data_IF_391245417988
#
_entry.id   IF_391245417988
#
_cell.length_a   1.000
_cell.length_b   1.000
_cell.length_c   1.000
_cell.angle_alpha   90.00
_cell.angle_beta   90.00
_cell.angle_gamma   90.00
#
_symmetry.space_group_name_H-M   'P 1'
#
loop_
_entity.id
_entity.type
_entity.pdbx_description
1 polymer ?
#
# COMPACT_ATOMS: atom_id res chain seq x y z
N UNK A 1 22.93 1.19 -1.46
CA UNK A 1 21.87 1.93 -0.50
C UNK A 1 22.20 3.23 -0.54
N UNK A 2 23.45 4.06 -0.10
CA UNK A 2 23.92 5.24 -0.14
C UNK A 2 23.35 6.08 -1.33
N UNK A 3 23.89 5.76 -2.49
CA UNK A 3 24.05 6.28 -4.02
C UNK A 3 22.10 6.59 -3.84
N UNK A 4 20.94 5.77 -3.92
CA UNK A 4 19.79 5.75 -4.18
C UNK A 4 19.02 6.96 -3.21
N UNK A 5 19.78 6.55 -1.83
CA UNK A 5 19.62 7.67 -1.03
C UNK A 5 19.38 9.18 -1.42
N UNK A 6 20.83 9.48 -2.09
CA UNK A 6 21.17 10.51 -2.16
C UNK A 6 20.81 11.06 -3.58
N UNK A 7 20.26 10.19 -4.63
CA UNK A 7 19.11 10.60 -5.89
C UNK A 7 18.13 10.92 -5.08
N UNK A 8 17.82 9.80 -4.65
CA UNK A 8 16.00 9.81 -4.05
C UNK A 8 15.81 11.04 -3.56
N UNK A 9 16.46 11.65 -2.53
CA UNK A 9 16.72 13.31 -2.08
C UNK A 9 16.69 13.95 -2.62
N UNK A 10 17.86 14.22 -3.94
CA UNK A 10 18.29 15.42 -5.08
C UNK A 10 17.01 15.21 -5.84
N UNK A 11 16.23 14.67 -6.12
CA UNK A 11 14.75 14.37 -6.83
C UNK A 11 13.43 15.06 -5.90
N UNK A 12 13.62 14.49 -4.81
CA UNK A 12 12.57 14.78 -3.85
C UNK A 12 12.38 16.74 -3.77
N UNK A 13 13.95 16.93 -3.63
CA UNK A 13 13.82 18.31 -3.46
C UNK A 13 13.85 18.97 -4.63
N UNK A 14 13.98 18.45 -6.23
CA UNK A 14 13.67 18.97 -7.09
C UNK A 14 12.18 18.94 -7.73
N UNK A 15 11.71 18.29 -7.25
CA UNK A 15 10.05 18.28 -7.24
C UNK A 15 9.08 19.06 -7.09
N UNK A 16 9.50 19.23 -5.25
CA UNK A 16 9.36 20.23 -4.90
C UNK A 16 9.70 22.16 -5.26
N UNK A 17 10.55 22.12 -5.73
CA UNK A 17 11.15 23.42 -6.66
C UNK A 17 10.52 23.42 -7.83
N UNK A 18 9.97 22.36 -9.09
CA UNK A 18 9.03 22.22 -9.63
C UNK A 18 7.92 22.53 -9.55
N UNK A 19 7.23 22.03 -8.21
CA UNK A 19 5.65 22.43 -7.95
C UNK A 19 5.43 23.78 -8.18
N UNK A 20 6.41 24.61 -7.34
CA UNK A 20 6.44 25.78 -7.15
C UNK A 20 7.04 26.52 -8.10
N UNK A 21 7.89 26.17 -9.14
CA UNK A 21 8.46 27.49 -10.10
C UNK A 21 7.83 28.04 -11.10
N UNK A 22 6.71 27.65 -11.48
CA UNK A 22 5.97 28.27 -12.38
C UNK A 22 4.65 28.47 -12.11
N UNK A 23 4.45 28.52 -10.74
CA UNK A 23 2.93 28.85 -10.10
C UNK A 23 2.64 29.99 -9.51
N UNK A 24 1.95 31.00 -9.71
CA UNK A 24 1.93 32.35 -8.58
C UNK A 24 1.26 31.89 -7.63
N UNK A 25 0.23 30.54 -7.21
CA UNK A 25 0.27 30.70 -6.21
C UNK A 25 0.58 29.23 -4.84
N UNK A 26 1.46 29.05 -5.56
CA UNK A 26 2.45 27.64 -5.18
C UNK A 26 1.53 26.31 -4.53
N UNK A 27 2.07 26.24 -3.32
CA UNK A 27 1.82 25.34 -2.38
C UNK A 27 0.17 25.71 -2.09
N UNK A 28 -0.45 26.93 -2.11
CA UNK A 28 -1.96 26.90 -2.16
C UNK A 28 -2.66 26.08 -2.65
N UNK A 29 -2.13 26.27 -4.05
CA UNK A 29 -3.18 24.92 -5.11
C UNK A 29 -3.28 23.71 -4.15
N UNK A 30 -2.16 22.88 -3.68
CA UNK A 30 -2.63 22.02 -2.84
C UNK A 30 -3.75 21.48 -1.92
N UNK A 31 -3.93 22.98 -1.53
CA UNK A 31 -5.77 23.13 -0.19
C UNK A 31 -6.60 23.64 -0.67
N UNK A 32 -6.59 24.35 -1.84
CA UNK A 32 -7.59 25.24 -2.10
C UNK A 32 -8.51 24.46 -3.06
N UNK A 33 -8.69 23.01 -3.59
CA UNK A 33 -9.38 22.50 -3.82
C UNK A 33 -10.00 21.85 -2.45
N UNK A 34 -9.82 21.40 -1.39
CA UNK A 34 -10.21 21.03 -0.64
C UNK A 34 -10.43 21.48 0.37
N UNK A 35 -10.19 22.57 0.56
CA UNK A 35 -10.77 24.20 0.94
C UNK A 35 -12.42 24.49 0.68
N UNK A 36 -12.29 24.56 -1.11
CA UNK A 36 -13.68 24.86 -1.88
C UNK A 36 -14.86 24.37 -1.61
N UNK A 37 -14.43 22.75 -1.42
CA UNK A 37 -14.97 21.71 -1.61
C UNK A 37 -15.57 21.41 -0.13
N UNK A 38 -14.80 22.14 0.48
CA UNK A 38 -15.17 21.94 2.34
C UNK A 38 -16.29 23.14 2.10
N UNK A 39 -16.33 24.15 2.01
CA UNK A 39 -16.96 25.31 1.56
C UNK A 39 -18.33 25.04 1.27
N UNK A 40 -18.42 24.23 0.28
CA UNK A 40 -19.58 23.89 -0.26
C UNK A 40 -20.15 22.94 0.24
N UNK A 41 -19.22 21.84 0.77
CA UNK A 41 -20.14 21.03 1.92
C UNK A 41 -20.84 21.81 3.22
N UNK A 42 -19.93 22.25 3.64
CA UNK A 42 -20.35 22.87 4.27
C UNK A 42 -21.93 23.83 4.74
N UNK A 43 -21.51 24.71 3.52
CA UNK A 43 -22.99 25.46 2.99
C UNK A 43 -24.05 24.64 2.73
N UNK A 44 -23.75 23.40 2.24
CA UNK A 44 -25.24 22.26 1.96
C UNK A 44 -25.80 21.54 3.62
N UNK A 45 -24.32 21.72 4.09
CA UNK A 45 -24.92 21.24 5.84
C UNK A 45 -25.70 22.18 6.38
N UNK A 46 -25.66 23.45 6.47
CA UNK A 46 -25.91 24.16 7.47
C UNK A 46 -27.69 24.31 6.11
N UNK A 47 -27.54 24.90 5.46
CA UNK A 47 -29.18 24.46 4.42
C UNK A 47 -30.09 23.11 4.84
N UNK A 48 -29.54 22.27 6.13
CA UNK A 48 -29.92 20.99 6.73
C UNK A 48 -30.93 19.49 5.51
N UNK A 49 -29.75 20.09 4.38
CA UNK A 49 -29.87 18.87 3.53
C UNK A 49 -29.40 17.76 3.50
N UNK A 50 -28.17 17.62 4.61
CA UNK A 50 -28.11 16.13 5.34
C UNK A 50 -28.08 16.71 6.69
N UNK A 51 -28.72 15.22 7.60
CA UNK A 51 -28.46 15.28 8.95
C UNK A 51 -27.35 15.03 9.42
N UNK A 52 -26.31 15.99 10.11
CA UNK A 52 -25.02 15.82 10.52
C UNK A 52 -25.72 15.21 11.99
N UNK A 53 -25.01 14.26 12.17
CA UNK A 53 -25.21 13.68 14.05
C UNK A 53 -24.14 14.07 15.04
N UNK A 54 -24.94 14.83 15.77
CA UNK A 54 -23.99 15.96 16.32
C UNK A 54 -23.11 14.98 17.20
N UNK A 55 -22.16 15.07 16.57
CA UNK A 55 -20.54 14.53 17.21
C UNK A 55 -19.75 15.13 18.11
N UNK A 56 -20.56 16.59 18.54
CA UNK A 56 -19.82 17.25 19.48
C UNK A 56 -18.50 18.27 18.64
N UNK A 57 -18.33 17.72 17.65
CA UNK A 57 -17.14 18.20 16.84
C UNK A 57 -18.20 19.14 15.83
N UNK A 58 -17.12 20.34 15.72
CA UNK A 58 -17.73 20.74 14.19
C UNK A 58 -17.93 20.37 13.06
N UNK A 59 -19.14 20.50 12.53
CA UNK A 59 -19.13 19.84 10.90
C UNK A 59 -17.63 20.48 9.86
N UNK A 60 -17.55 21.73 9.76
CA UNK A 60 -16.32 22.11 9.14
C UNK A 60 -15.19 21.44 9.15
N UNK A 61 -14.66 21.09 10.75
CA UNK A 61 -13.74 20.10 10.73
C UNK A 61 -13.85 18.66 10.57
N UNK A 62 -15.14 18.22 10.77
CA UNK A 62 -15.05 16.41 9.93
C UNK A 62 -15.06 16.58 8.70
N UNK A 63 -15.43 17.71 7.96
CA UNK A 63 -15.39 17.90 6.53
C UNK A 63 -13.99 17.63 5.94
N UNK A 64 -13.57 18.88 6.36
CA UNK A 64 -12.09 18.69 6.34
C UNK A 64 -11.42 17.73 6.68
N UNK A 65 -11.12 17.17 7.52
CA UNK A 65 -10.50 15.69 7.84
C UNK A 65 -11.30 15.22 6.56
N UNK A 66 -12.17 14.47 6.63
CA UNK A 66 -12.24 13.83 5.52
C UNK A 66 -11.79 14.07 4.37
N UNK A 67 -11.89 15.21 3.77
CA UNK A 67 -11.79 15.48 2.08
C UNK A 67 -9.69 15.68 2.34
N UNK A 68 -9.49 15.90 3.39
CA UNK A 68 -7.92 16.06 3.40
C UNK A 68 -7.21 14.45 3.19
N UNK A 69 -7.86 13.68 3.89
CA UNK A 69 -7.62 12.25 3.99
C UNK A 69 -8.06 11.42 2.84
N UNK A 70 -8.70 12.02 2.41
CA UNK A 70 -9.46 11.02 0.97
C UNK A 70 -8.31 11.68 -0.39
N UNK A 71 -8.08 12.96 -0.36
CA UNK A 71 -6.93 13.52 -1.03
C UNK A 71 -5.60 12.87 -1.06
N UNK A 72 -5.43 12.99 0.11
CA UNK A 72 -3.77 11.64 0.36
C UNK A 72 -3.84 10.61 0.01
N UNK A 73 -5.34 9.62 0.03
CA UNK A 73 -5.29 8.76 -0.65
C UNK A 73 -5.51 8.38 -2.18
N UNK A 74 -6.37 9.54 -3.17
CA UNK A 74 -5.98 10.19 -4.49
C UNK A 74 -5.19 10.22 -5.15
N UNK A 75 -3.91 10.79 -3.87
CA UNK A 75 -2.54 11.39 -5.08
C UNK A 75 -1.39 10.24 -4.60
N UNK A 76 -1.97 9.13 -3.08
CA UNK A 76 -1.15 7.61 -3.54
C UNK A 76 -1.38 6.57 -4.49
N UNK A 77 -2.86 6.70 -5.26
CA UNK A 77 -3.58 5.83 -5.65
C UNK A 77 -3.43 6.15 -7.11
N UNK A 78 -3.12 7.63 -7.41
CA UNK A 78 -2.65 8.48 -8.56
C UNK A 78 -1.12 8.42 -9.06
N UNK A 79 -0.10 8.05 -8.14
CA UNK A 79 1.07 8.28 -8.19
C UNK A 79 1.77 7.35 -9.18
N UNK A 80 1.45 5.96 -8.67
CA UNK A 80 2.23 4.92 -9.52
C UNK A 80 2.04 5.23 -11.12
N UNK A 81 0.87 5.32 -11.92
CA UNK A 81 0.29 5.75 -12.85
C UNK A 81 1.20 7.38 -13.44
N UNK A 82 1.29 8.35 -12.44
CA UNK A 82 1.96 9.47 -13.24
C UNK A 82 3.20 9.14 -12.90
N UNK A 83 4.13 8.67 -12.49
CA UNK A 83 5.32 8.15 -12.01
C UNK A 83 6.00 7.25 -13.71
N UNK A 84 5.08 6.41 -13.95
CA UNK A 84 5.80 5.34 -15.24
C UNK A 84 5.32 6.69 -16.43
N UNK A 85 4.10 7.13 -16.67
CA UNK A 85 4.39 8.05 -17.60
C UNK A 85 5.46 9.34 -17.78
N UNK A 86 5.89 9.83 -16.39
CA UNK A 86 7.21 10.93 -16.72
C UNK A 86 8.37 9.81 -16.42
N UNK A 87 8.51 9.11 -15.97
CA UNK A 87 9.71 8.14 -16.60
C UNK A 87 9.89 7.74 -17.79
N UNK A 88 9.27 7.30 -18.68
CA UNK A 88 9.35 6.75 -19.82
C UNK A 88 9.96 7.66 -20.80
N UNK A 89 10.47 9.26 -20.46
CA UNK A 89 11.12 10.07 -21.24
C UNK A 89 12.12 10.02 -20.83
N UNK A 90 12.24 10.33 -19.51
CA UNK A 90 13.76 9.73 -19.11
C UNK A 90 14.20 8.58 -18.65
N UNK A 91 13.95 7.37 -18.33
CA UNK A 91 14.47 6.33 -18.47
C UNK A 91 14.89 5.96 -19.81
N UNK A 92 14.38 5.98 -20.97
CA UNK A 92 14.78 6.23 -22.45
C UNK A 92 16.11 6.81 -22.49
N UNK A 93 16.42 7.83 -21.67
CA UNK A 93 17.27 8.54 -22.30
C UNK A 93 19.01 8.10 -20.97
N UNK A 94 18.42 8.08 -19.79
CA UNK A 94 19.53 7.61 -19.09
C UNK A 94 19.16 6.14 -17.63
N UNK A 95 19.87 5.28 -17.70
CA UNK A 95 19.96 4.41 -16.87
C UNK A 95 20.10 4.87 -15.28
N UNK A 96 18.78 5.17 -14.74
CA UNK A 96 19.03 5.64 -13.36
C UNK A 96 18.04 4.28 -12.37
N UNK A 97 18.63 4.57 -11.37
CA UNK A 97 17.70 3.56 -9.90
C UNK A 97 16.43 3.78 -9.96
N UNK A 98 15.39 2.99 -10.97
CA UNK A 98 13.94 3.12 -10.47
C UNK A 98 13.41 3.45 -8.75
N UNK A 99 13.96 2.64 -8.03
CA UNK A 99 13.68 3.17 -6.52
C UNK A 99 13.64 4.26 -6.09
N UNK A 100 14.96 5.17 -6.69
CA UNK A 100 15.42 6.44 -5.87
C UNK A 100 13.81 7.29 -6.54
N UNK A 101 13.24 7.48 -8.25
CA UNK A 101 11.91 7.81 -8.39
C UNK A 101 11.04 7.43 -7.76
N UNK A 102 10.63 6.23 -7.56
CA UNK A 102 9.37 5.95 -6.03
C UNK A 102 9.76 7.09 -5.16
N UNK A 103 10.68 6.58 -4.50
CA UNK A 103 11.08 6.98 -3.42
C UNK A 103 10.76 8.94 -3.02
N UNK A 104 11.15 9.66 -3.67
CA UNK A 104 11.13 10.86 -4.02
C UNK A 104 9.78 11.15 -4.25
N UNK A 105 9.10 10.27 -5.20
CA UNK A 105 7.41 10.78 -5.46
C UNK A 105 6.76 9.88 -4.20
N UNK A 106 7.27 9.03 -3.72
CA UNK A 106 6.20 9.07 -1.87
C UNK A 106 6.82 9.53 -1.15
N UNK A 107 7.74 10.76 -0.84
CA UNK A 107 8.01 11.41 -0.03
C UNK A 107 7.11 12.89 -0.62
N UNK A 108 6.86 13.19 -1.80
CA UNK A 108 6.12 14.61 -2.36
C UNK A 108 4.57 14.09 -1.68
N UNK A 109 4.14 12.88 -1.65
CA UNK A 109 2.34 12.99 -1.28
C UNK A 109 2.73 12.81 0.27
N UNK A 110 3.75 12.26 1.27
CA UNK A 110 3.85 12.06 2.63
C UNK A 110 3.81 13.96 2.60
N UNK A 111 4.96 14.55 2.03
CA UNK A 111 4.83 16.16 2.35
C UNK A 111 3.53 16.92 2.26
N UNK A 112 2.79 16.43 1.04
CA UNK A 112 1.78 17.56 0.58
C UNK A 112 0.78 16.85 1.90
N UNK A 113 0.65 15.57 1.89
CA UNK A 113 -0.33 14.88 3.15
C UNK A 113 0.09 15.94 4.52
N UNK A 114 1.34 15.44 5.13
CA UNK A 114 1.73 16.36 6.14
C UNK A 114 1.31 17.76 6.23
N UNK A 115 1.44 19.02 5.08
CA UNK A 115 0.74 20.23 5.18
C UNK A 115 -0.57 20.26 5.34
N UNK A 116 -1.71 18.82 4.49
CA UNK A 116 -3.05 19.40 4.79
C UNK A 116 -2.96 18.74 6.40
N UNK A 117 -2.39 17.85 6.86
CA UNK A 117 -2.88 17.34 8.38
C UNK A 117 -2.41 18.53 9.43
N UNK A 118 -1.39 19.72 9.40
CA UNK A 118 -0.99 20.79 9.55
C UNK A 118 -2.40 21.50 9.76
N UNK A 119 -2.86 21.78 8.62
CA UNK A 119 -3.51 23.20 8.28
C UNK A 119 -4.68 22.73 9.01
N UNK A 120 -5.16 20.93 9.03
CA UNK A 120 -6.07 20.68 9.82
C UNK A 120 -5.91 20.57 11.36
N UNK A 121 -4.98 20.63 12.14
CA UNK A 121 -5.18 20.95 13.28
C UNK A 121 -4.76 22.25 13.67
N UNK A 122 -4.64 23.17 12.34
CA UNK A 122 -4.35 24.82 13.26
C UNK A 122 -6.19 25.11 12.93
N UNK A 123 -7.14 24.38 12.26
CA UNK A 123 -8.88 24.51 12.24
C UNK A 123 -9.26 24.03 13.43
N UNK A 124 -8.65 22.51 13.71
CA UNK A 124 -9.23 22.04 15.18
C UNK A 124 -8.81 22.89 16.51
N UNK A 125 -7.62 23.70 16.47
CA UNK A 125 -7.19 24.50 17.64
C UNK A 125 -8.49 25.82 17.16
N UNK A 126 -8.46 26.94 16.25
CA UNK A 126 -9.14 27.51 16.01
C UNK A 126 -10.56 27.15 16.35
N UNK A 127 -11.39 26.11 16.37
CA UNK A 127 -12.53 25.42 16.24
C UNK A 127 -12.62 24.69 17.94
N UNK A 128 -11.67 24.94 18.93
CA UNK A 128 -11.72 24.61 20.15
C UNK A 128 -12.03 23.04 20.20
N UNK A 129 -11.35 22.44 19.44
CA UNK A 129 -11.55 20.48 19.41
C UNK A 129 -10.42 20.15 19.96
N UNK A 130 -10.98 18.98 21.18
CA UNK A 130 -9.67 18.52 22.04
C UNK A 130 -8.41 17.79 21.08
N UNK A 131 -7.31 18.10 21.58
CA UNK A 131 -6.27 17.31 20.98
C UNK A 131 -6.12 16.18 22.26
N UNK A 132 -6.31 14.81 21.53
CA UNK A 132 -6.20 13.35 22.14
C UNK A 132 -4.82 13.22 22.07
N UNK A 133 -4.88 12.00 23.32
CA UNK A 133 -3.32 10.97 22.57
C UNK A 133 -3.22 9.98 21.30
N UNK A 134 -4.73 10.28 20.97
CA UNK A 134 -5.54 9.08 19.97
C UNK A 134 -4.34 9.78 18.99
N UNK A 135 -3.92 11.02 18.84
CA UNK A 135 -2.65 12.06 17.54
C UNK A 135 -1.55 11.18 17.63
N UNK A 136 -0.91 10.17 18.57
CA UNK A 136 -0.13 9.64 17.93
C UNK A 136 -0.22 8.64 16.92
N UNK A 137 -1.46 7.62 17.08
CA UNK A 137 -1.73 6.68 15.91
C UNK A 137 -2.17 7.48 14.44
N UNK A 138 -2.60 8.72 14.53
CA UNK A 138 -3.05 9.26 13.15
C UNK A 138 -1.71 8.60 11.93
N UNK A 139 -0.44 9.16 12.53
CA UNK A 139 0.63 8.39 11.28
C UNK A 139 0.26 7.09 10.62
N UNK A 140 0.17 5.87 11.57
CA UNK A 140 -0.43 5.12 11.11
C UNK A 140 -1.38 4.57 10.24
N UNK A 141 -2.78 5.47 10.84
CA UNK A 141 -3.69 5.49 9.96
C UNK A 141 -3.80 5.75 8.77
N UNK A 142 -2.51 7.01 8.51
CA UNK A 142 -2.11 7.69 7.22
C UNK A 142 -1.45 6.47 6.45
N UNK A 143 -0.26 5.84 6.91
CA UNK A 143 0.70 5.67 6.08
C UNK A 143 -0.32 3.67 5.57
N UNK A 144 -1.56 3.35 6.76
CA UNK A 144 -2.30 2.47 5.88
C UNK A 144 -3.22 2.08 4.84
N UNK A 145 -3.20 3.99 4.32
CA UNK A 145 -4.48 4.47 3.49
C UNK A 145 -3.30 4.82 2.16
N UNK A 146 -1.91 5.32 2.76
CA UNK A 146 -1.20 5.19 1.58
C UNK A 146 -0.90 3.88 1.29
N UNK A 147 -0.74 2.72 2.12
CA UNK A 147 -0.20 1.47 1.15
C UNK A 147 -1.57 1.06 0.32
N UNK A 148 -2.61 1.16 0.95
CA UNK A 148 -3.28 1.03 0.32
C UNK A 148 -3.69 1.85 -1.22
N UNK A 149 -3.45 2.93 -1.14
CA UNK A 149 -3.44 4.05 -2.43
C UNK A 149 -2.44 2.79 -2.95
N UNK A 150 -1.36 2.88 -2.75
CA UNK A 150 -0.20 2.69 -3.72
C UNK A 150 -0.16 0.96 -4.20
N UNK A 151 -0.82 0.02 -3.77
CA UNK A 151 -1.19 -1.34 -3.80
C UNK A 151 -2.21 -1.22 -5.11
N UNK A 152 -3.30 -0.83 -4.69
CA UNK A 152 -4.15 -0.04 -6.14
C UNK A 152 -3.50 0.89 -7.85
N UNK A 153 -2.67 1.60 -6.91
CA UNK A 153 -2.24 2.09 -7.98
C UNK A 153 -0.98 1.57 -8.79
N UNK A 154 -0.66 0.60 -8.43
CA UNK A 154 0.47 -0.25 -9.14
C UNK A 154 0.03 -1.37 -10.06
N UNK A 155 -1.59 -1.67 -9.34
CA UNK A 155 -2.18 -2.40 -10.23
C UNK A 155 -2.80 -1.65 -11.27
N UNK A 156 -3.58 -0.57 -11.00
CA UNK A 156 -3.55 0.33 -12.34
C UNK A 156 -2.96 0.65 -13.01
N UNK A 157 -1.80 0.94 -12.74
CA UNK A 157 -0.08 1.24 -13.53
C UNK A 157 -0.25 0.24 -14.77
N UNK A 158 -0.02 -0.90 -14.29
CA UNK A 158 -0.18 -2.17 -15.14
C UNK A 158 -1.06 -1.84 -16.13
N UNK A 159 -2.20 -1.65 -16.07
CA UNK A 159 -3.29 -1.73 -16.94
C UNK A 159 -3.27 -0.22 -17.84
N UNK A 160 -2.50 0.81 -17.10
CA UNK A 160 -2.57 2.40 -17.90
C UNK A 160 -1.37 2.30 -18.44
N UNK A 161 -0.33 1.00 -18.90
CA UNK A 161 1.06 0.84 -19.77
C UNK A 161 0.12 0.27 -21.18
N UNK A 162 -0.76 -0.71 -20.69
CA UNK A 162 -1.39 -1.46 -22.12
C UNK A 162 -2.40 -0.71 -22.47
N UNK A 163 -3.43 0.49 -22.04
CA UNK A 163 -4.68 1.18 -22.51
C UNK A 163 -4.18 2.66 -21.91
N UNK A 164 -3.94 3.98 -23.19
CA UNK A 164 -4.25 5.17 -22.37
C UNK A 164 -5.47 5.29 -21.72
N UNK A 165 -6.82 4.95 -21.48
CA UNK A 165 -7.99 5.45 -21.22
C UNK A 165 -8.35 5.19 -19.76
N UNK A 166 -7.35 4.51 -19.21
CA UNK A 166 -7.11 3.81 -18.02
C UNK A 166 -7.21 5.08 -16.98
N UNK A 167 -5.92 6.17 -17.18
CA UNK A 167 -5.78 7.16 -16.63
C UNK A 167 -6.87 8.13 -16.06
N UNK A 168 -7.94 8.21 -17.52
CA UNK A 168 -9.11 8.98 -17.76
C UNK A 168 -10.62 7.93 -16.93
N UNK A 169 -10.24 7.20 -17.06
CA UNK A 169 -11.48 5.46 -16.39
C UNK A 169 -10.70 5.84 -14.55
N UNK A 170 -9.95 6.03 -14.39
CA UNK A 170 -9.16 6.24 -13.00
C UNK A 170 -10.58 7.43 -12.29
N UNK A 171 -10.21 8.60 -12.75
CA UNK A 171 -10.42 9.92 -12.64
C UNK A 171 -11.79 9.83 -12.25
N UNK A 172 -12.54 9.13 -13.36
CA UNK A 172 -14.24 9.13 -13.02
C UNK A 172 -14.86 8.06 -11.75
N UNK A 173 -13.65 7.28 -11.83
CA UNK A 173 -13.90 5.95 -10.62
C UNK A 173 -12.95 6.08 -9.40
N UNK A 174 -12.54 7.67 -9.50
CA UNK A 174 -12.34 8.02 -7.75
C UNK A 174 -13.18 8.58 -7.64
N UNK A 175 -14.12 10.11 -8.62
CA UNK A 175 -15.12 10.68 -8.50
C UNK A 175 -16.04 10.19 -7.71
N UNK A 176 -16.37 8.26 -8.61
CA UNK A 176 -17.75 7.88 -8.00
C UNK A 176 -17.43 7.56 -6.67
N UNK A 177 -15.95 6.60 -6.29
CA UNK A 177 -15.74 6.48 -4.93
C UNK A 177 -15.80 7.49 -3.96
N UNK A 178 -15.49 8.58 -4.25
CA UNK A 178 -15.60 9.43 -3.43
C UNK A 178 -16.76 9.44 -2.75
N UNK A 179 -18.22 9.70 -3.51
CA UNK A 179 -19.16 9.26 -2.94
C UNK A 179 -19.96 8.65 -2.65
N UNK A 180 -19.43 7.07 -2.22
CA UNK A 180 -19.78 6.28 -2.14
C UNK A 180 -18.47 5.45 -0.47
N UNK A 181 -17.85 6.49 -0.40
CA UNK A 181 -17.13 6.58 0.75
C UNK A 181 -17.66 7.75 1.65
N UNK A 182 -17.69 7.63 3.26
CA UNK A 182 -18.17 8.50 4.00
C UNK A 182 -16.96 9.70 4.11
N UNK A 183 -16.75 10.14 3.41
CA UNK A 183 -15.47 11.69 3.42
C UNK A 183 -16.28 12.80 4.25
N UNK A 184 -17.38 13.11 3.53
CA UNK A 184 -18.49 14.28 4.03
C UNK A 184 -19.09 13.85 5.16
N UNK A 185 -19.39 12.50 5.18
CA UNK A 185 -21.18 12.23 6.20
C UNK A 185 -20.52 11.35 7.30
N UNK A 186 -20.95 10.94 8.57
CA UNK A 186 -20.76 9.61 9.11
C UNK A 186 -21.29 8.44 8.96
N UNK A 187 -20.71 7.20 9.03
CA UNK A 187 -21.53 6.10 8.89
C UNK A 187 -22.15 6.06 9.30
N UNK A 188 -23.92 5.69 9.03
CA UNK A 188 -24.54 5.70 9.69
C UNK A 188 -24.97 4.04 10.63
N UNK A 189 -25.58 4.17 11.64
CA UNK A 189 -25.61 2.68 12.46
C UNK A 189 -26.07 2.06 11.84
N UNK A 190 -27.48 2.24 10.66
CA UNK A 190 -27.83 0.93 9.79
C UNK A 190 -27.03 1.17 8.56
N UNK A 191 -25.91 1.23 8.53
CA UNK A 191 -24.73 1.46 6.85
C UNK A 191 -25.57 0.53 6.42
N UNK A 192 -25.73 0.29 5.42
CA UNK A 192 -25.35 -0.59 4.28
C UNK A 192 -24.19 -1.25 4.03
N UNK A 193 -24.34 -2.88 3.54
CA UNK A 193 -22.84 -3.43 4.08
C UNK A 193 -22.68 -3.29 3.20
N UNK A 194 -22.76 -2.77 1.68
CA UNK A 194 -21.78 -2.30 0.67
C UNK A 194 -21.09 -1.12 0.66
N UNK A 195 -21.04 -0.29 2.14
CA UNK A 195 -20.14 1.22 2.59
C UNK A 195 -19.62 0.47 3.44
N UNK A 196 -19.79 -1.05 3.88
CA UNK A 196 -18.62 -1.80 4.95
C UNK A 196 -17.73 -2.75 3.88
N UNK A 197 -18.38 -2.87 2.80
CA UNK A 197 -17.38 -3.55 1.48
C UNK A 197 -16.00 -2.70 1.15
N UNK A 198 -16.64 -0.91 1.25
CA UNK A 198 -15.16 -0.19 0.79
C UNK A 198 -14.28 -0.10 1.52
N UNK A 199 -12.74 -1.01 0.82
CA UNK A 199 -11.80 -0.78 1.58
C UNK A 199 -11.05 0.85 2.19
N UNK A 200 -11.61 1.49 1.55
CA UNK A 200 -11.33 3.04 2.04
C UNK A 200 -11.90 3.45 2.95
N UNK A 201 -12.84 2.51 3.25
CA UNK A 201 -14.23 3.24 4.37
C UNK A 201 -13.51 2.82 5.81
N UNK A 202 -13.07 2.15 6.10
CA UNK A 202 -12.76 1.66 7.78
C UNK A 202 -11.11 2.39 7.55
N UNK A 203 -10.30 2.74 6.78
CA UNK A 203 -9.39 3.41 6.95
C UNK A 203 -9.42 4.95 7.05
N UNK A 204 -10.46 5.22 6.72
CA UNK A 204 -10.76 6.89 6.36
C UNK A 204 -11.34 7.13 7.63
N UNK A 205 -13.02 6.15 8.33
CA UNK A 205 -13.07 6.35 9.73
C UNK A 205 -12.20 5.97 10.58
N UNK A 206 -11.52 5.46 10.91
CA UNK A 206 -10.57 5.57 12.12
C UNK A 206 -9.12 6.39 12.72
N UNK A 207 -9.04 6.36 10.79
CA UNK A 207 -8.10 7.68 11.01
C UNK A 207 -8.92 9.30 11.27
N UNK A 208 -10.00 8.98 10.39
CA UNK A 208 -10.79 10.64 10.99
C UNK A 208 -11.23 10.72 12.77
N UNK A 209 -11.81 9.54 13.03
CA UNK A 209 -12.05 9.12 14.78
C UNK A 209 -10.78 8.98 15.23
N UNK A 210 -9.54 8.72 15.29
CA UNK A 210 -8.17 9.12 15.98
C UNK A 210 -7.70 10.72 15.96
N UNK A 211 -8.15 11.21 14.95
CA UNK A 211 -7.95 12.77 14.63
C UNK A 211 -9.12 13.81 15.53
N UNK A 212 -10.65 13.16 15.47
CA UNK A 212 -11.75 13.92 16.39
C UNK A 212 -11.91 13.94 17.70
N UNK A 213 -10.82 12.79 18.04
CA UNK A 213 -11.25 12.48 19.77
C UNK A 213 -12.60 11.75 20.06
N UNK A 214 -12.66 10.88 18.72
CA UNK A 214 -13.43 9.43 18.85
C UNK A 214 -12.47 8.16 19.74
N UNK A 215 -13.27 6.88 19.27
CA UNK A 215 -13.22 5.77 20.10
C UNK A 215 -11.08 5.29 19.63
N UNK A 216 -10.78 4.88 20.73
CA UNK A 216 -9.36 4.02 20.34
C UNK A 216 -9.64 2.97 19.75
N UNK A 217 -10.60 2.27 19.54
CA UNK A 217 -11.40 1.15 19.02
C UNK A 217 -11.17 1.18 17.54
N UNK A 218 -10.10 0.60 16.72
CA UNK A 218 -10.55 0.63 15.27
C UNK A 218 -12.09 0.46 14.66
N UNK A 219 -11.80 1.00 13.29
CA UNK A 219 -13.29 0.56 12.35
C UNK A 219 -13.02 -0.88 12.40
N UNK A 220 -14.13 -2.34 12.49
CA UNK A 220 -14.02 -3.03 12.18
C UNK A 220 -13.52 -3.47 10.77
N UNK A 221 -12.78 -4.38 10.05
CA UNK A 221 -11.92 -4.08 8.49
C UNK A 221 -10.50 -3.55 9.21
N UNK A 222 -10.12 -2.59 9.36
CA UNK A 222 -9.31 -1.60 9.36
C UNK A 222 -7.81 -2.74 9.46
N UNK A 223 -7.62 -3.77 10.35
CA UNK A 223 -6.27 -4.00 10.55
C UNK A 223 -6.39 -5.26 9.24
N UNK A 224 -7.75 -5.59 9.07
CA UNK A 224 -7.78 -6.97 7.98
C UNK A 224 -7.34 -6.36 6.18
N UNK A 225 -7.74 -4.41 6.00
CA UNK A 225 -7.61 -4.35 5.08
C UNK A 225 -5.79 -3.51 5.08
N UNK A 226 -5.34 -2.93 6.28
CA UNK A 226 -4.46 -2.51 6.07
C UNK A 226 -3.01 -3.78 6.04
N UNK A 227 -3.10 -5.19 6.24
CA UNK A 227 -2.63 -6.41 5.75
C UNK A 227 -2.91 -6.62 4.49
N UNK A 228 -3.95 -6.97 4.19
CA UNK A 228 -3.94 -7.19 2.80
C UNK A 228 -3.29 -6.14 1.62
N UNK A 229 -3.80 -4.48 1.80
CA UNK A 229 -2.96 -3.51 0.96
C UNK A 229 -1.41 -4.01 1.28
N UNK A 230 -0.92 -4.14 2.49
CA UNK A 230 0.22 -4.56 2.69
C UNK A 230 0.84 -5.75 2.25
N UNK A 231 0.33 -6.60 1.92
CA UNK A 231 1.01 -7.72 1.10
C UNK A 231 0.24 -7.28 -0.05
N UNK A 232 -0.53 -7.08 -0.82
CA UNK A 232 -0.68 -6.65 -2.29
C UNK A 232 0.41 -5.44 -2.70
N UNK A 233 0.58 -4.31 -2.00
CA UNK A 233 1.98 -3.84 -2.46
C UNK A 233 2.71 -4.43 -2.53
N UNK A 234 3.67 -5.41 -1.86
CA UNK A 234 4.90 -6.29 -2.04
C UNK A 234 4.77 -7.22 -3.73
N UNK A 235 3.47 -7.58 -3.89
CA UNK A 235 3.54 -8.50 -4.57
C UNK A 235 3.63 -7.72 -6.03
N UNK A 236 3.01 -6.29 -5.98
CA UNK A 236 2.97 -5.38 -7.14
C UNK A 236 4.36 -4.79 -7.17
N UNK A 237 4.90 -4.68 -6.77
CA UNK A 237 6.26 -4.27 -5.87
C UNK A 237 7.17 -5.23 -6.54
N UNK A 238 7.24 -6.34 -6.78
CA UNK A 238 8.49 -7.45 -6.85
C UNK A 238 8.94 -7.49 -6.03
N UNK A 239 8.76 -7.04 -4.51
CA UNK A 239 9.78 -7.17 -3.08
C UNK A 239 9.95 -8.01 -2.39
N UNK A 240 8.97 -9.47 -2.78
CA UNK A 240 8.83 -10.28 -2.27
C UNK A 240 9.82 -10.99 -1.35
N UNK A 241 11.51 -11.11 -2.12
CA UNK A 241 12.19 -11.73 -1.53
C UNK A 241 13.35 -10.16 -0.90
N UNK A 242 12.46 -9.15 -0.34
CA UNK A 242 13.48 -8.03 0.39
C UNK A 242 12.30 -6.79 1.41
N UNK A 243 10.87 -8.11 1.60
CA UNK A 243 9.69 -7.25 1.93
C UNK A 243 10.07 -6.80 3.41
N UNK A 244 10.99 -7.65 4.35
CA UNK A 244 11.24 -8.17 5.58
C UNK A 244 13.24 -7.94 5.81
N UNK A 245 13.25 -7.43 6.89
CA UNK A 245 14.55 -7.41 7.13
C UNK A 245 15.38 -8.77 7.52
N UNK A 246 13.96 -9.44 8.05
CA UNK A 246 14.72 -11.20 8.93
C UNK A 246 14.36 -12.61 7.94
N UNK A 247 13.51 -11.84 6.94
CA UNK A 247 12.71 -12.86 6.13
C UNK A 247 13.26 -12.83 4.51
N UNK A 248 14.07 -12.80 4.13
CA UNK A 248 14.67 -12.80 2.60
C UNK A 248 14.76 -13.61 1.53
N UNK A 249 13.65 -13.72 1.21
CA UNK A 249 13.58 -14.86 0.48
C UNK A 249 12.03 -14.98 -0.16
N UNK A 250 11.24 -14.73 -1.09
CA UNK A 250 10.60 -14.83 -1.65
C UNK A 250 9.31 -16.33 -1.52
N UNK A 251 9.91 -17.21 -1.90
CA UNK A 251 9.66 -18.95 -1.42
C UNK A 251 8.82 -18.82 0.04
N UNK A 252 9.68 -18.06 0.99
CA UNK A 252 8.69 -18.24 1.98
C UNK A 252 7.71 -17.77 2.17
N UNK A 253 7.72 -16.14 1.50
CA UNK A 253 6.63 -15.39 1.69
C UNK A 253 5.18 -16.57 0.60
N UNK A 254 5.69 -16.90 -0.30
CA UNK A 254 5.06 -17.58 -1.09
C UNK A 254 4.16 -18.52 -0.13
N UNK A 255 5.22 -19.72 0.83
CA UNK A 255 4.67 -20.31 1.54
C UNK A 255 3.91 -20.14 2.56
N UNK A 256 4.06 -19.08 3.32
CA UNK A 256 3.13 -17.72 4.10
C UNK A 256 1.96 -17.71 3.37
N UNK A 257 1.63 -16.97 2.78
CA UNK A 257 0.40 -17.07 1.17
C UNK A 257 -0.48 -18.22 1.06
N UNK A 258 0.04 -19.23 1.35
CA UNK A 258 -0.75 -20.43 0.50
C UNK A 258 -1.09 -21.25 2.11
N UNK A 259 -0.21 -21.37 2.61
CA UNK A 259 -0.48 -21.57 4.21
C UNK A 259 -2.01 -21.36 4.87
N UNK A 260 -2.20 -19.38 4.83
CA UNK A 260 -3.73 -18.83 4.78
C UNK A 260 -4.54 -18.87 4.28
N UNK A 261 -4.18 -19.25 2.51
CA UNK A 261 -5.26 -19.90 1.63
C UNK A 261 -6.05 -21.07 1.80
N UNK A 262 -4.94 -21.95 2.17
CA UNK A 262 -5.39 -23.04 2.73
C UNK A 262 -6.11 -23.35 3.92
N UNK A 263 -5.62 -22.21 4.71
CA UNK A 263 -7.45 -22.41 6.06
C UNK A 263 -8.14 -21.22 5.48
N UNK A 264 -8.49 -21.36 4.38
CA UNK A 264 -9.75 -20.88 4.25
C UNK A 264 -10.10 -19.37 3.91
N UNK A 265 -8.64 -18.50 3.87
CA UNK A 265 -8.74 -17.12 3.25
C UNK A 265 -8.88 -17.10 2.05
N UNK A 266 -10.28 -17.28 1.75
CA UNK A 266 -10.47 -16.90 -0.23
C UNK A 266 -10.14 -15.91 -0.74
N UNK A 267 -9.97 -14.59 0.27
CA UNK A 267 -9.50 -13.32 -0.82
C UNK A 267 -8.87 -13.78 -1.37
N UNK A 268 -7.69 -14.30 -0.87
CA UNK A 268 -6.13 -14.06 -1.71
C UNK A 268 -6.25 -14.90 -3.35
N UNK A 269 -7.58 -15.58 -3.77
CA UNK A 269 -7.51 -16.41 -4.86
C UNK A 269 -6.59 -15.16 -6.17
N UNK A 270 -6.54 -14.24 -6.04
CA UNK A 270 -6.03 -13.64 -7.45
C UNK A 270 -4.56 -14.03 -6.95
N UNK A 271 -3.95 -14.06 -6.32
CA UNK A 271 -2.80 -14.48 -5.86
C UNK A 271 -2.17 -15.86 -6.50
N UNK A 272 -3.29 -16.78 -6.41
CA UNK A 272 -2.92 -18.13 -6.66
C UNK A 272 -1.89 -18.31 -8.35
N UNK A 273 -2.78 -18.11 -9.16
CA UNK A 273 -1.94 -18.03 -10.39
C UNK A 273 -0.39 -17.26 -10.18
N UNK A 274 -0.15 -16.12 -10.00
CA UNK A 274 0.87 -15.33 -10.02
C UNK A 274 2.12 -15.78 -9.31
N UNK A 275 1.42 -16.82 -8.26
CA UNK A 275 2.58 -17.56 -7.48
C UNK A 275 2.87 -19.13 -7.90
N UNK A 276 2.29 -19.60 -8.24
CA UNK A 276 2.35 -20.98 -9.34
C UNK A 276 3.59 -20.22 -10.68
N UNK A 277 2.96 -19.79 -11.35
CA UNK A 277 3.94 -19.44 -12.62
C UNK A 277 5.26 -18.48 -11.74
N UNK A 278 5.11 -18.01 -10.98
CA UNK A 278 6.52 -17.67 -10.30
C UNK A 278 7.61 -18.73 -9.74
N UNK A 279 6.53 -19.46 -9.18
CA UNK A 279 7.34 -21.16 -8.39
C UNK A 279 7.66 -21.55 -9.46
N UNK A 280 6.81 -21.63 -10.69
CA UNK A 280 7.88 -22.28 -12.28
C UNK A 280 9.09 -22.06 -12.78
N UNK A 281 8.68 -20.92 -13.03
CA UNK A 281 9.87 -20.16 -13.42
C UNK A 281 11.24 -19.91 -12.98
N UNK A 282 11.41 -20.77 -11.24
CA UNK A 282 12.49 -20.75 -10.55
C UNK A 282 12.94 -22.29 -10.95
N UNK A 283 12.45 -23.02 -11.19
CA UNK A 283 12.22 -24.65 -11.21
C UNK A 283 14.14 -24.60 -12.09
N UNK A 284 14.77 -25.55 -11.44
CA UNK A 284 16.35 -26.29 -12.47
C UNK A 284 15.97 -27.04 -13.08
N UNK A 285 16.91 -27.46 -14.34
CA UNK A 285 17.07 -28.57 -14.68
C UNK A 285 17.29 -29.90 -14.02
N UNK A 286 18.08 -29.76 -12.50
CA UNK A 286 18.83 -30.78 -11.79
C UNK A 286 17.68 -30.71 -10.62
N UNK A 287 16.48 -30.30 -10.54
CA UNK A 287 15.03 -30.65 -10.06
C UNK A 287 15.12 -29.95 -8.84
N UNK A 288 15.89 -29.13 -8.17
CA UNK A 288 15.60 -27.89 -7.55
C UNK A 288 14.83 -27.02 -7.55
N UNK A 289 13.64 -26.02 -6.75
CA UNK A 289 12.96 -25.20 -7.34
C UNK A 289 13.14 -24.25 -5.95
N UNK A 290 13.81 -23.28 -7.11
CA UNK A 290 14.83 -22.15 -5.85
C UNK A 290 16.09 -22.16 -5.89
N UNK A 291 16.86 -21.33 -4.97
CA UNK A 291 18.11 -21.78 -5.43
C UNK A 291 18.87 -22.49 -4.03
N UNK A 292 18.06 -22.96 -2.87
CA UNK A 292 18.56 -23.72 -1.12
C UNK A 292 17.44 -24.60 -1.00
N UNK A 293 18.05 -25.83 -0.85
CA UNK A 293 16.92 -26.88 -0.27
C UNK A 293 16.00 -26.03 0.23
N UNK A 294 16.11 -25.44 1.24
CA UNK A 294 14.66 -24.57 2.07
C UNK A 294 13.52 -24.08 1.14
N UNK A 295 14.27 -23.73 -0.40
CA UNK A 295 13.39 -22.88 -0.99
C UNK A 295 12.82 -23.79 -2.11
N UNK A 296 12.67 -25.22 -2.12
CA UNK A 296 12.45 -26.31 -2.86
C UNK A 296 11.34 -26.32 -1.98
N UNK A 297 11.67 -26.74 -0.37
CA UNK A 297 10.53 -27.37 0.48
C UNK A 297 9.48 -26.29 0.69
N UNK A 298 9.78 -25.10 0.76
CA UNK A 298 8.45 -23.96 0.78
C UNK A 298 7.89 -23.83 -0.27
N UNK A 299 8.26 -24.15 -1.39
CA UNK A 299 8.08 -24.37 -2.95
C UNK A 299 6.80 -25.39 -2.60
N UNK A 300 7.77 -26.38 -2.66
CA UNK A 300 6.14 -27.78 -2.29
C UNK A 300 5.32 -27.68 -1.80
N UNK A 301 5.87 -27.27 -0.37
CA UNK A 301 4.38 -27.02 0.42
C UNK A 301 3.67 -26.01 -0.20
N UNK A 302 4.07 -25.36 -1.27
CA UNK A 302 3.10 -24.34 -1.66
C UNK A 302 2.04 -24.66 -2.83
N UNK A 303 3.11 -25.57 -4.00
CA UNK A 303 2.37 -26.06 -4.62
C UNK A 303 1.15 -27.11 -4.24
N UNK A 304 1.52 -27.84 -2.93
CA UNK A 304 0.39 -28.85 -2.52
C UNK A 304 -0.77 -27.91 -1.76
N UNK A 305 0.00 -27.23 -0.97
CA UNK A 305 -1.23 -25.83 -0.20
C UNK A 305 -2.18 -25.49 -1.33
N UNK A 306 -2.12 -24.72 -2.55
CA UNK A 306 -2.99 -24.82 -3.50
C UNK A 306 -3.05 -25.61 -4.48
N UNK A 307 -3.04 -26.78 -3.86
CA UNK A 307 -3.83 -28.11 -4.92
C UNK A 307 -3.59 -28.13 -6.04
N UNK A 308 -2.16 -27.62 -6.72
CA UNK A 308 -1.35 -27.75 -7.73
C UNK A 308 -0.33 -28.63 -7.71
N UNK A 309 -0.56 -29.59 -8.98
CA UNK A 309 0.62 -30.62 -9.11
C UNK A 309 0.76 -30.74 -10.57
N UNK A 310 1.98 -30.04 -10.58
CA UNK A 310 2.67 -29.23 -12.07
C UNK A 310 4.19 -30.82 -12.08
N UNK A 311 4.42 -31.31 -12.97
CA UNK A 311 5.41 -32.02 -13.36
C UNK A 311 6.54 -32.16 -12.44
N UNK A 312 7.16 -30.74 -12.25
CA UNK A 312 7.94 -29.89 -12.03
C UNK A 312 7.94 -30.60 -9.95
N UNK A 313 7.20 -30.60 -9.60
CA UNK A 313 6.96 -31.21 -8.23
C UNK A 313 7.44 -32.34 -7.87
N UNK A 314 6.70 -33.14 -8.66
CA UNK A 314 7.62 -34.75 -8.58
C UNK A 314 9.22 -34.74 -8.40
N UNK A 315 9.94 -33.75 -9.13
CA UNK A 315 11.10 -34.08 -9.56
C UNK A 315 11.70 -33.17 -8.29
N UNK A 316 11.22 -32.19 -7.31
CA UNK A 316 11.23 -31.14 -6.35
C UNK A 316 11.30 -32.38 -5.01
N UNK A 317 9.85 -33.22 -5.13
CA UNK A 317 9.78 -34.02 -4.15
C UNK A 317 11.12 -35.28 -4.04
N UNK A 318 11.19 -35.73 -4.92
CA UNK A 318 12.62 -36.49 -5.16
C UNK A 318 13.85 -36.28 -4.50
N UNK A 319 14.04 -34.49 -5.13
CA UNK A 319 15.47 -33.52 -5.09
C UNK A 319 15.51 -33.20 -3.26
N UNK A 320 14.52 -33.18 -2.95
CA UNK A 320 14.66 -33.30 -1.15
C UNK A 320 14.72 -34.87 -0.42
N UNK A 321 13.83 -35.48 -1.08
CA UNK A 321 14.00 -36.82 -0.61
C UNK A 321 15.73 -37.31 -0.39
N UNK A 322 16.17 -37.32 -2.13
CA UNK A 322 17.31 -37.38 -2.12
C UNK A 322 18.67 -37.01 -0.87
N UNK A 323 17.89 -35.81 -0.83
CA UNK A 323 18.74 -34.66 0.42
C UNK A 323 18.62 -34.86 1.91
N UNK A 324 17.55 -36.25 2.19
CA UNK A 324 17.51 -36.67 3.57
C UNK A 324 18.65 -37.05 3.74
N UNK A 325 19.10 -36.70 5.09
CA UNK A 325 20.01 -37.63 5.89
C UNK A 325 19.48 -39.08 6.63
N UNK A 326 20.56 -39.82 6.74
CA UNK A 326 20.51 -41.33 7.50
C UNK A 326 19.18 -41.43 8.40
N UNK A 327 19.40 -40.14 9.17
CA UNK A 327 18.97 -39.95 10.60
C UNK A 327 17.59 -39.50 10.16
N UNK A 328 16.86 -39.29 8.88
CA UNK A 328 15.87 -38.54 8.54
C UNK A 328 15.35 -37.37 8.77
N UNK A 329 16.79 -36.72 9.31
CA UNK A 329 16.93 -35.24 9.08
C UNK A 329 17.33 -34.28 7.61
N UNK A 330 16.66 -33.15 7.91
CA UNK A 330 17.29 -32.25 6.67
C UNK A 330 18.11 -31.40 7.23
N UNK A 331 19.49 -31.23 6.05
CA UNK A 331 20.13 -30.02 7.28
C UNK A 331 19.75 -28.21 7.30
N UNK A 332 19.90 -28.37 8.26
CA UNK A 332 19.50 -27.09 9.53
C UNK A 332 19.80 -26.10 8.35
N UNK A 333 19.13 -24.56 8.51
CA UNK A 333 18.93 -23.79 7.29
C UNK A 333 18.71 -22.30 8.34
N UNK A 334 19.09 -21.41 8.15
CA UNK A 334 18.88 -20.25 8.92
C UNK A 334 17.48 -19.35 8.29
N UNK A 335 16.71 -19.28 9.19
CA UNK A 335 15.20 -19.02 8.15
C UNK A 335 15.46 -17.47 8.93
N UNK A 336 16.42 -16.98 9.78
CA UNK A 336 16.54 -15.98 10.23
C UNK A 336 17.40 -14.68 10.09
N UNK A 337 17.83 -13.79 9.32
CA UNK A 337 18.68 -13.27 8.92
C UNK A 337 18.62 -12.03 9.96
N UNK A 338 19.26 -11.71 10.30
CA UNK A 338 19.53 -10.64 11.89
C UNK A 338 20.82 -10.53 11.90
N UNK A 339 21.19 -9.07 11.04
CA UNK A 339 22.61 -8.46 11.58
C UNK A 339 22.84 -7.81 10.80
N UNK A 340 23.72 -6.60 11.18
CA UNK A 340 24.34 -5.41 11.09
C UNK A 340 24.82 -5.38 9.61
N UNK A 341 25.04 -6.49 8.83
CA UNK A 341 25.10 -6.29 7.24
C UNK A 341 25.26 -7.84 6.69
N UNK A 342 24.15 -7.47 5.55
CA UNK A 342 23.45 -8.37 5.03
C UNK A 342 24.23 -9.47 3.85
N UNK A 343 25.25 -9.61 4.57
CA UNK A 343 26.82 -10.51 3.91
C UNK A 343 27.12 -11.93 5.14
N UNK A 344 25.98 -12.41 4.90
CA UNK A 344 26.46 -14.16 5.91
C UNK A 344 26.09 -15.32 5.07
N UNK A 345 25.58 -14.93 3.74
CA UNK A 345 25.52 -15.86 3.31
C UNK A 345 26.40 -15.88 1.69
N UNK A 346 27.60 -16.60 1.31
CA UNK A 346 28.63 -16.17 -0.16
C UNK A 346 27.83 -16.15 -1.28
N UNK A 347 26.36 -15.98 -1.77
CA UNK A 347 25.82 -15.91 -2.82
C UNK A 347 26.05 -14.76 -3.07
N UNK A 348 27.16 -14.55 -4.16
CA UNK A 348 27.36 -13.43 -5.04
C UNK A 348 25.88 -13.65 -6.02
N UNK A 349 24.75 -12.98 -5.53
CA UNK A 349 23.85 -12.73 -7.17
C UNK A 349 24.36 -11.56 -7.71
N UNK A 350 24.85 -11.93 -9.05
CA UNK A 350 25.15 -11.03 -10.14
C UNK A 350 24.36 -10.02 -10.39
#
# INVERSE_FOLDING_TARGET
MRVIRHIGWQRFLHNLKVQTRKSVLGYTWLLLPSLLAALVWVGLGRAQVLKVDNSGVPYPVVVLAGLFLWQGFVEALNFPLQHIQAAKTTLAKVRVPHDAFVAAGMGLVIFNSALRLLILLAAMLWFQVPLTGLLFLVPLGVASRFVLGLALGWLVAVLGLLFSDVANALGMVINLWFLVTPVVYTLPAAANKWLILNPVTPLLTTTRQWLLAGPFVPTPGFWQITVIAYLLRIIAEHKEANCDLWYRDAHFVYNFFTRAYFSGIHKLEPLRQPIIERILASARPDGHLGDTLTDTAWVVSSLLNLRSYPPELTAATRYLLAAQQATGEWPRWLLYYGGANGYLAGVQRK
#
